data_IF_914451549398
#
_entry.id   IF_914451549398
#
_cell.length_a   1.000
_cell.length_b   1.000
_cell.length_c   1.000
_cell.angle_alpha   90.00
_cell.angle_beta   90.00
_cell.angle_gamma   90.00
#
_symmetry.space_group_name_H-M   'P 1'
#
loop_
_entity.id
_entity.type
_entity.pdbx_description
1 polymer ?
#
# COMPACT_ATOMS: atom_id res chain seq x y z
N UNK A 1 -16.60 0.84 -35.89
CA UNK A 1 -15.13 1.08 -35.49
C UNK A 1 -14.94 1.09 -34.31
N UNK A 2 -14.23 0.50 -33.43
CA UNK A 2 -13.79 -0.05 -32.41
C UNK A 2 -12.73 0.72 -31.60
N UNK A 3 -13.52 1.87 -30.82
CA UNK A 3 -12.76 3.00 -30.16
C UNK A 3 -11.80 2.41 -29.14
N UNK A 4 -10.75 2.00 -29.27
CA UNK A 4 -9.66 1.83 -28.35
C UNK A 4 -9.36 2.82 -27.14
N UNK A 5 -10.24 2.77 -26.19
CA UNK A 5 -10.16 4.33 -24.95
C UNK A 5 -8.22 4.11 -24.98
N UNK A 6 -7.79 4.67 -24.75
CA UNK A 6 -6.35 4.82 -24.38
C UNK A 6 -6.22 4.56 -22.45
N UNK A 7 -5.51 3.01 -22.62
CA UNK A 7 -4.69 2.77 -21.62
C UNK A 7 -4.00 4.20 -20.96
N UNK A 8 -4.43 4.51 -19.39
CA UNK A 8 -4.01 5.81 -18.81
C UNK A 8 -3.22 5.05 -18.16
N UNK A 9 -1.96 4.88 -18.86
CA UNK A 9 -0.84 4.37 -17.70
C UNK A 9 -0.82 5.80 -17.00
N UNK A 10 -1.07 5.85 -16.31
CA UNK A 10 -1.05 6.91 -15.13
C UNK A 10 0.04 6.76 -14.02
N UNK A 11 0.93 7.49 -14.25
CA UNK A 11 1.67 7.39 -12.96
C UNK A 11 0.91 8.25 -11.62
N UNK A 12 0.21 7.49 -10.86
CA UNK A 12 -0.24 8.19 -9.85
C UNK A 12 0.61 8.88 -8.71
N UNK A 13 0.51 9.63 -8.95
CA UNK A 13 1.59 10.63 -7.86
C UNK A 13 0.75 10.78 -7.24
N UNK A 14 1.62 10.61 -5.22
CA UNK A 14 0.72 10.99 -4.33
C UNK A 14 1.17 12.12 -3.48
N UNK A 15 0.40 12.83 -3.06
CA UNK A 15 1.25 13.35 -1.97
C UNK A 15 1.53 12.78 -0.67
N UNK A 16 2.29 13.38 0.20
CA UNK A 16 3.22 12.96 1.20
C UNK A 16 1.85 12.64 2.10
N UNK A 17 0.71 13.59 2.60
CA UNK A 17 -0.41 12.97 2.91
C UNK A 17 -1.36 12.10 2.24
N UNK A 18 -1.64 12.20 1.25
CA UNK A 18 -2.13 10.95 0.70
C UNK A 18 -1.41 9.73 0.90
N UNK A 19 -0.28 9.83 0.91
CA UNK A 19 0.30 8.31 0.99
C UNK A 19 0.29 8.23 2.24
N UNK A 20 -0.02 8.52 3.34
CA UNK A 20 0.30 8.75 4.89
C UNK A 20 -1.52 8.21 5.11
N UNK A 21 -2.64 9.01 4.66
CA UNK A 21 -4.25 8.70 4.24
C UNK A 21 -4.18 7.14 3.70
N UNK A 22 -3.90 6.75 2.87
CA UNK A 22 -3.46 5.59 2.00
C UNK A 22 -2.93 4.18 3.07
N UNK A 23 -2.05 4.78 3.65
CA UNK A 23 -1.28 3.72 4.87
C UNK A 23 -2.41 3.40 6.18
N UNK A 24 -3.46 4.54 6.51
CA UNK A 24 -3.98 4.10 7.25
C UNK A 24 -5.34 3.49 7.03
N UNK A 25 -5.56 3.62 5.74
CA UNK A 25 -7.00 2.81 4.83
C UNK A 25 -6.45 1.13 4.62
N UNK A 26 -5.22 0.96 4.49
CA UNK A 26 -4.59 -0.08 4.26
C UNK A 26 -4.86 -0.45 5.40
N UNK A 27 -4.54 -0.58 6.65
CA UNK A 27 -3.92 -1.27 7.86
C UNK A 27 -5.70 -1.25 8.59
N UNK A 28 -6.52 -0.19 8.32
CA UNK A 28 -8.10 -0.44 8.45
C UNK A 28 -8.91 -1.59 7.96
N UNK A 29 -8.25 -1.77 6.37
CA UNK A 29 -8.71 -2.91 5.49
C UNK A 29 -8.42 -3.79 5.99
N UNK A 30 -7.29 -3.87 6.55
CA UNK A 30 -6.93 -5.53 7.00
C UNK A 30 -7.68 -5.72 8.08
N UNK A 31 -8.49 -5.36 9.21
CA UNK A 31 -9.04 -5.62 10.13
C UNK A 31 -7.87 -5.59 11.44
N UNK A 32 -6.93 -5.88 11.73
CA UNK A 32 -5.86 -5.84 12.08
C UNK A 32 -4.88 -4.68 12.38
N UNK A 33 -4.24 -4.51 13.64
CA UNK A 33 -3.57 -3.62 14.35
C UNK A 33 -1.62 -3.67 13.24
N UNK A 34 -1.31 -2.43 12.75
CA UNK A 34 0.01 -2.68 11.74
C UNK A 34 0.74 -3.51 12.34
N UNK A 35 1.50 -3.14 13.74
CA UNK A 35 2.02 -3.94 14.87
C UNK A 35 1.66 -6.00 14.23
N UNK A 36 0.25 -5.54 14.50
CA UNK A 36 -0.14 -7.44 14.16
C UNK A 36 0.15 -8.08 12.82
N UNK A 37 0.04 -6.83 11.80
CA UNK A 37 0.50 -7.20 10.49
C UNK A 37 1.91 -7.24 10.36
N UNK A 38 3.10 -6.87 10.83
CA UNK A 38 4.26 -6.73 10.50
C UNK A 38 4.86 -8.12 11.45
N UNK A 39 4.18 -8.33 12.56
CA UNK A 39 4.49 -9.94 13.31
C UNK A 39 4.10 -11.18 12.65
N UNK A 40 3.00 -11.49 11.95
CA UNK A 40 2.47 -12.18 11.40
C UNK A 40 3.07 -12.31 10.19
N UNK A 41 3.47 -11.07 9.28
CA UNK A 41 4.46 -11.33 8.14
C UNK A 41 5.60 -11.60 8.23
N UNK A 42 6.21 -11.29 9.28
CA UNK A 42 7.70 -11.83 9.59
C UNK A 42 7.73 -13.54 9.89
N UNK A 43 6.47 -13.94 10.44
CA UNK A 43 6.03 -15.05 10.62
C UNK A 43 5.37 -15.71 9.82
N UNK A 44 5.42 -15.54 8.36
CA UNK A 44 5.01 -16.13 7.74
C UNK A 44 3.20 -16.28 7.83
N UNK A 45 2.78 -15.75 8.42
CA UNK A 45 1.14 -16.49 8.85
C UNK A 45 0.06 -15.84 7.68
N UNK A 46 0.70 -14.61 7.38
CA UNK A 46 -0.35 -13.90 6.44
C UNK A 46 -0.81 -14.59 5.17
N UNK A 47 -1.88 -14.61 5.01
CA UNK A 47 -2.80 -15.17 3.88
C UNK A 47 -2.41 -14.29 2.73
N UNK A 48 -2.87 -14.64 1.39
CA UNK A 48 -2.53 -13.58 0.41
C UNK A 48 -3.03 -12.37 0.41
N UNK A 49 -4.31 -12.20 0.57
CA UNK A 49 -4.44 -10.77 0.66
C UNK A 49 -3.87 -9.89 1.82
N UNK A 50 -3.31 -10.18 2.92
CA UNK A 50 -2.62 -9.18 4.02
C UNK A 50 -1.05 -9.42 3.51
N UNK A 51 -0.82 -10.35 2.70
CA UNK A 51 0.69 -10.05 2.17
C UNK A 51 0.26 -9.18 1.27
N UNK A 52 -0.21 -8.79 0.48
CA UNK A 52 -0.74 -7.52 -0.42
C UNK A 52 -0.52 -6.33 0.32
N UNK A 53 -1.50 -6.30 1.09
CA UNK A 53 -1.79 -4.83 2.16
C UNK A 53 -0.21 -4.85 2.89
N UNK A 54 0.39 -5.83 3.22
CA UNK A 54 1.57 -5.33 4.33
C UNK A 54 2.50 -4.87 2.98
N UNK A 55 2.89 -5.45 1.91
CA UNK A 55 3.95 -5.30 0.84
C UNK A 55 3.64 -3.71 0.37
N UNK A 56 1.95 -3.41 0.27
CA UNK A 56 1.94 -1.68 -0.03
C UNK A 56 2.53 -1.03 0.71
N UNK A 57 1.88 -1.42 1.98
CA UNK A 57 2.36 -0.56 3.31
C UNK A 57 3.92 -0.13 3.29
N UNK A 58 4.71 -1.14 3.38
CA UNK A 58 6.06 -1.36 3.71
C UNK A 58 6.21 -0.48 2.15
N UNK A 59 5.97 -0.37 0.92
CA UNK A 59 6.39 0.58 -0.48
C UNK A 59 6.34 1.95 -0.42
N UNK A 60 4.56 2.38 0.38
CA UNK A 60 3.96 3.87 0.77
C UNK A 60 5.42 4.37 1.84
N UNK A 61 6.06 3.54 2.73
CA UNK A 61 6.52 3.81 3.55
C UNK A 61 8.06 4.19 3.35
N UNK A 62 8.42 3.44 2.64
CA UNK A 62 9.79 3.64 1.87
C UNK A 62 9.83 4.41 1.07
N UNK A 63 8.92 4.64 0.10
CA UNK A 63 9.01 6.34 -0.56
C UNK A 63 8.59 7.65 0.68
N UNK A 64 7.93 7.31 1.28
CA UNK A 64 8.00 8.58 3.02
C UNK A 64 9.00 8.74 2.92
N UNK A 65 9.74 7.82 3.63
CA UNK A 65 11.30 7.75 4.50
C UNK A 65 12.09 8.63 2.90
N UNK A 66 11.86 8.27 1.82
CA UNK A 66 12.63 8.48 0.65
C UNK A 66 12.46 10.72 0.55
N UNK A 67 11.24 10.64 0.74
CA UNK A 67 10.72 11.91 0.54
C UNK A 67 10.47 12.65 1.48
N UNK A 68 11.37 12.51 2.47
CA UNK A 68 11.69 13.46 4.12
C UNK A 68 12.97 13.69 4.05
N UNK A 69 13.98 12.80 3.18
CA UNK A 69 15.31 13.13 2.88
C UNK A 69 16.54 14.11 2.26
#
# INVERSE_FOLDING_TARGET
MTETTPKKNGVHVLTIEEAQARIAELVEKSGMSRDELFRLGAAWELDAQHRGILANIEGLEYLLKLAEQ
#
